data_IF_736790408954
#
_entry.id   IF_736790408954
#
_cell.length_a   1.000
_cell.length_b   1.000
_cell.length_c   1.000
_cell.angle_alpha   90.00
_cell.angle_beta   90.00
_cell.angle_gamma   90.00
#
_symmetry.space_group_name_H-M   'P 1'
#
loop_
_entity.id
_entity.type
_entity.pdbx_description
1 polymer ?
#
# COMPACT_ATOMS: atom_id res chain seq x y z
N UNK A 1 9.28 18.73 -0.53
CA UNK A 1 7.76 18.53 -1.52
C UNK A 1 7.19 17.28 -0.53
N UNK A 2 5.78 18.02 -0.17
CA UNK A 2 4.64 16.93 0.18
C UNK A 2 5.01 15.72 0.15
N UNK A 3 5.03 15.02 0.64
CA UNK A 3 4.62 13.07 -0.09
C UNK A 3 3.05 12.77 -0.13
N UNK A 4 3.03 12.05 -1.44
CA UNK A 4 1.94 11.86 -2.34
C UNK A 4 1.02 11.31 -1.42
N UNK A 5 1.28 10.21 -0.59
CA UNK A 5 0.57 9.29 0.63
C UNK A 5 -0.19 10.41 1.62
N UNK A 6 0.70 11.76 1.60
CA UNK A 6 0.20 12.51 2.66
C UNK A 6 -1.29 13.58 1.59
N UNK A 7 -0.41 13.69 0.39
CA UNK A 7 -1.75 14.45 -0.30
C UNK A 7 -2.62 14.12 -0.89
N UNK A 8 -2.90 12.17 -0.96
CA UNK A 8 -3.78 12.01 -0.89
C UNK A 8 -4.63 11.48 0.48
N UNK A 9 -4.14 11.35 1.27
CA UNK A 9 -5.10 11.53 2.77
C UNK A 9 -5.68 12.95 3.37
N UNK A 10 -5.01 13.77 2.57
CA UNK A 10 -5.76 14.75 3.03
C UNK A 10 -7.24 15.24 2.22
N UNK A 11 -7.18 14.53 0.85
CA UNK A 11 -8.52 14.58 0.10
C UNK A 11 -9.62 13.30 0.38
N UNK A 12 -10.88 14.09 0.95
CA UNK A 12 -11.66 12.68 1.57
C UNK A 12 -11.75 12.00 0.23
N UNK A 13 -12.16 12.90 -0.96
CA UNK A 13 -13.00 12.36 -2.04
C UNK A 13 -11.90 11.42 -2.69
N UNK A 14 -10.43 11.80 -2.54
CA UNK A 14 -9.67 10.70 -3.07
C UNK A 14 -9.50 9.71 -2.24
N UNK A 15 -9.15 9.54 -0.50
CA UNK A 15 -9.40 8.40 0.29
C UNK A 15 -10.70 7.60 -0.01
N UNK A 16 -11.99 8.24 -0.05
CA UNK A 16 -13.16 7.54 -0.35
C UNK A 16 -13.28 6.83 -1.79
N UNK A 17 -12.28 7.12 -2.43
CA UNK A 17 -12.33 6.42 -4.20
C UNK A 17 -11.23 5.42 -3.90
N UNK A 18 -10.78 5.51 -3.49
CA UNK A 18 -9.57 4.24 -3.61
C UNK A 18 -10.00 3.32 -2.34
N UNK A 19 -10.66 3.38 -1.53
CA UNK A 19 -11.46 2.22 -0.42
C UNK A 19 -12.50 2.24 -1.41
N UNK A 20 -13.26 2.62 -2.04
CA UNK A 20 -14.50 2.02 -2.72
C UNK A 20 -14.86 3.04 -3.55
N UNK A 21 -14.41 2.11 -4.98
CA UNK A 21 -14.14 0.91 -5.62
C UNK A 21 -13.08 0.46 -5.70
N UNK A 22 -12.17 1.26 -5.25
CA UNK A 22 -10.86 0.58 -5.61
C UNK A 22 -10.27 -0.45 -4.48
N UNK A 23 -10.58 -0.52 -3.53
CA UNK A 23 -10.32 -2.04 -2.54
C UNK A 23 -8.93 -1.60 -1.98
N UNK A 24 -8.49 0.35 -1.44
CA UNK A 24 -7.27 0.28 -1.27
C UNK A 24 -7.38 1.48 -0.34
N UNK A 25 -7.72 0.81 1.36
CA UNK A 25 -8.07 1.82 2.26
C UNK A 25 -6.59 2.35 3.30
N UNK A 26 -6.22 3.55 3.01
CA UNK A 26 -4.92 4.03 3.61
C UNK A 26 -5.12 3.89 5.07
N UNK A 27 -6.58 3.65 6.10
CA UNK A 27 -7.14 3.55 7.54
C UNK A 27 -6.49 2.04 8.08
N UNK A 28 -5.99 0.94 6.72
CA UNK A 28 -5.74 -0.08 7.05
C UNK A 28 -4.70 -0.97 7.25
N UNK A 29 -3.47 0.44 7.09
CA UNK A 29 -2.23 -0.06 6.94
C UNK A 29 -1.42 -1.20 8.12
N UNK A 30 -2.05 -1.28 8.95
CA UNK A 30 -1.69 -1.96 10.37
C UNK A 30 -2.25 -3.54 9.92
N UNK A 31 -0.81 -4.04 9.66
CA UNK A 31 -0.83 -5.76 9.41
C UNK A 31 -0.85 -6.18 10.80
N UNK A 32 -2.28 -7.17 10.81
CA UNK A 32 -2.19 -8.03 12.56
C UNK A 32 -0.85 -9.06 12.53
N UNK A 33 -0.03 -9.47 11.97
CA UNK A 33 0.61 -10.65 11.78
C UNK A 33 2.57 -10.05 11.88
N UNK A 34 3.26 -10.69 12.61
CA UNK A 34 4.54 -9.97 11.99
C UNK A 34 4.80 -10.70 10.99
N UNK A 35 5.49 -10.00 9.59
CA UNK A 35 5.94 -10.56 8.60
C UNK A 35 7.21 -9.66 8.48
N UNK A 36 7.73 -10.61 7.22
CA UNK A 36 9.32 -10.12 7.42
C UNK A 36 9.91 -10.59 5.61
N UNK A 37 10.68 -10.12 4.99
CA UNK A 37 11.25 -10.20 3.43
C UNK A 37 11.99 -11.22 3.91
N UNK A 38 12.43 -12.57 3.61
CA UNK A 38 13.43 -13.12 3.53
C UNK A 38 14.77 -12.57 2.86
N UNK A 39 15.51 -11.51 2.78
CA UNK A 39 16.28 -10.53 2.19
C UNK A 39 16.56 -10.03 4.00
N UNK A 40 15.41 -9.82 4.93
CA UNK A 40 15.53 -9.01 5.95
C UNK A 40 15.55 -7.53 5.86
N UNK A 41 15.44 -6.86 4.04
CA UNK A 41 14.61 -5.83 4.28
C UNK A 41 13.29 -5.60 4.85
N UNK A 42 13.47 -3.93 4.92
CA UNK A 42 12.21 -3.44 5.61
C UNK A 42 10.77 -3.82 5.23
N UNK A 43 10.13 -3.91 5.87
CA UNK A 43 8.57 -3.76 5.51
C UNK A 43 7.99 -2.90 6.04
N UNK A 44 7.12 -2.09 5.51
CA UNK A 44 6.62 -0.96 6.08
C UNK A 44 4.95 -0.88 5.64
N UNK A 45 3.59 -1.25 6.15
CA UNK A 45 2.48 -1.45 5.71
C UNK A 45 1.64 -0.10 5.94
N UNK A 46 1.12 0.28 4.74
CA UNK A 46 0.60 1.97 4.38
C UNK A 46 -1.04 1.68 4.22
N UNK A 47 -1.54 0.62 3.52
CA UNK A 47 -3.11 0.55 2.95
C UNK A 47 -3.02 -1.16 3.10
N UNK A 48 -4.50 -1.19 3.01
CA UNK A 48 -5.21 -2.33 3.03
C UNK A 48 -6.29 -2.84 2.15
N UNK A 49 -7.09 -3.85 2.05
CA UNK A 49 -8.45 -3.98 0.83
C UNK A 49 -9.71 -4.66 2.61
N UNK A 50 -10.30 -4.62 1.99
CA UNK A 50 -11.76 -5.28 2.32
C UNK A 50 -11.86 -6.54 2.80
N UNK A 51 -10.98 -7.18 1.90
CA UNK A 51 -10.30 -8.77 2.01
C UNK A 51 -9.38 -9.33 3.66
N UNK A 52 -9.14 -7.98 3.97
CA UNK A 52 -8.15 -8.28 4.68
C UNK A 52 -6.36 -8.50 4.47
N UNK A 53 -6.13 -8.34 2.67
CA UNK A 53 -4.64 -7.97 2.72
C UNK A 53 -3.84 -6.81 2.77
N UNK A 54 -3.05 -6.39 2.65
CA UNK A 54 -1.68 -5.18 2.77
C UNK A 54 -1.03 -4.93 1.81
N UNK A 55 -0.94 -4.05 1.72
CA UNK A 55 -0.18 -3.16 0.67
C UNK A 55 1.26 -2.36 1.42
N UNK A 56 2.29 -3.00 1.10
CA UNK A 56 3.75 -2.62 1.71
C UNK A 56 4.34 -1.81 1.06
N UNK A 57 5.51 -1.17 1.60
CA UNK A 57 6.48 -0.44 0.90
C UNK A 57 7.75 -1.50 0.88
N UNK A 58 8.74 -1.92 0.40
CA UNK A 58 9.63 -2.88 0.77
C UNK A 58 11.04 -1.86 0.61
N UNK A 59 11.82 -2.01 1.37
CA UNK A 59 13.43 -1.47 1.85
C UNK A 59 13.01 -0.12 2.66
N UNK A 60 14.43 0.45 2.02
CA UNK A 60 14.59 1.80 2.30
C UNK A 60 14.31 2.70 1.54
N UNK A 61 14.02 3.73 2.21
CA UNK A 61 13.35 4.91 1.00
C UNK A 61 11.87 5.81 1.79
N UNK A 62 11.99 6.71 0.43
CA UNK A 62 9.83 6.62 0.33
C UNK A 62 8.78 6.26 -0.39
N UNK A 63 8.66 7.19 -0.78
CA UNK A 63 7.40 6.81 -1.84
C UNK A 63 7.62 5.99 -3.23
N UNK A 64 8.68 5.77 -3.63
CA UNK A 64 9.52 5.44 -4.59
C UNK A 64 9.84 3.63 -4.63
N UNK A 65 10.13 3.57 -3.56
CA UNK A 65 9.95 1.87 -3.16
C UNK A 65 9.51 1.19 -3.85
N UNK A 66 9.74 -0.19 -4.14
CA UNK A 66 8.53 -1.47 -4.22
C UNK A 66 7.51 -1.43 -3.77
N UNK A 67 6.38 -1.81 -4.36
CA UNK A 67 5.41 -2.55 -3.28
C UNK A 67 5.00 -3.53 -3.42
N UNK A 68 4.86 -4.51 -2.31
CA UNK A 68 4.11 -5.26 -1.91
C UNK A 68 2.87 -5.71 -1.93
N UNK A 69 1.90 -6.33 -2.55
CA UNK A 69 0.66 -6.41 -1.86
C UNK A 69 1.05 -7.81 -1.30
N UNK A 70 0.40 -8.29 -0.01
CA UNK A 70 0.20 -9.67 0.49
C UNK A 70 -1.53 -10.07 0.60
N UNK A 71 -1.94 -11.07 0.42
CA UNK A 71 -3.40 -11.23 1.01
C UNK A 71 -3.04 -12.23 2.37
N UNK A 72 -4.68 -12.24 2.85
CA UNK A 72 -4.77 -12.75 3.84
C UNK A 72 -4.52 -14.41 4.05
N UNK A 73 -4.55 -15.33 2.99
CA UNK A 73 -3.95 -16.51 2.49
C UNK A 73 -2.91 -16.74 2.46
N UNK A 74 -1.74 -15.61 2.91
CA UNK A 74 -0.28 -15.95 2.35
C UNK A 74 0.41 -15.80 1.48
N UNK A 75 -0.45 -15.34 0.39
CA UNK A 75 0.61 -15.20 -1.07
C UNK A 75 0.88 -13.97 -1.31
N UNK A 76 1.64 -13.26 -1.51
CA UNK A 76 2.79 -12.37 -1.86
C UNK A 76 2.96 -11.89 -3.15
N UNK A 77 3.15 -10.44 -4.04
CA UNK A 77 3.58 -10.47 -5.08
C UNK A 77 4.38 -8.74 -5.22
N UNK A 78 4.67 -8.51 -5.54
CA UNK A 78 5.29 -7.07 -6.05
C UNK A 78 4.26 -6.66 -7.46
N UNK A 79 3.55 -5.41 -6.85
CA UNK A 79 2.73 -4.93 -7.51
C UNK A 79 2.89 -3.49 -8.64
N UNK A 80 3.43 -2.82 -7.69
CA UNK A 80 4.00 -1.75 -8.72
C UNK A 80 6.19 -1.24 -8.09
N UNK A 81 6.24 -0.29 -8.93
CA UNK A 81 7.31 0.55 -7.92
C UNK A 81 7.08 1.72 -7.93
N UNK A 82 7.15 2.54 -6.57
CA UNK A 82 6.45 3.56 -6.33
C UNK A 82 4.81 3.86 -6.51
N UNK A 83 4.74 4.65 -5.15
CA UNK A 83 2.99 5.20 -5.12
C UNK A 83 2.34 5.48 -6.45
N UNK A 84 3.49 6.33 -6.94
CA UNK A 84 2.15 7.38 -7.86
C UNK A 84 1.97 6.25 -9.49
N UNK A 85 2.93 5.07 -9.54
CA UNK A 85 2.54 4.07 -10.17
C UNK A 85 1.72 2.76 -9.60
N UNK A 86 1.45 2.80 -8.85
CA UNK A 86 0.20 1.87 -8.10
C UNK A 86 -1.18 2.93 -8.06
N UNK A 87 -1.24 4.35 -8.13
CA UNK A 87 -2.48 4.72 -7.73
C UNK A 87 -2.92 4.93 -8.88
N UNK A 88 -2.09 5.30 -9.79
CA UNK A 88 -2.55 4.99 -11.43
C UNK A 88 -2.86 4.15 -11.95
N UNK A 89 -2.51 2.90 -11.67
CA UNK A 89 -3.36 1.70 -12.00
C UNK A 89 -4.85 1.07 -11.14
N UNK A 90 -4.82 1.73 -10.42
CA UNK A 90 -6.45 2.03 -9.39
C UNK A 90 -7.43 3.12 -10.02
N UNK A 91 -6.69 4.20 -10.90
CA UNK A 91 -7.64 5.41 -11.30
C UNK A 91 -8.32 4.58 -12.90
N UNK A 92 -9.02 4.16 -12.90
CA UNK A 92 -9.53 3.54 -14.14
C UNK A 92 -10.62 4.49 -14.97
#
# INVERSE_FOLDING_TARGET
MKPLITAVYQQDEATGFLAWPGDFDLDRGDHVEEVHLASGATLEGFAGDGAGGTFFFCGEGGEERPVLYADSEGCAALVAIGLPVLLRLLLV
#
